data_IF_968462199893
#
_entry.id   IF_968462199893
#
_cell.length_a   1.000
_cell.length_b   1.000
_cell.length_c   1.000
_cell.angle_alpha   90.00
_cell.angle_beta   90.00
_cell.angle_gamma   90.00
#
_symmetry.space_group_name_H-M   'P 1'
#
loop_
_entity.id
_entity.type
_entity.pdbx_description
1 polymer ?
#
# COMPACT_ATOMS: atom_id res chain seq x y z
N UNK A 1 31.00 -26.73 -24.14
CA UNK A 1 30.10 -27.08 -24.87
C UNK A 1 28.64 -27.91 -24.33
N UNK A 2 27.90 -27.25 -24.08
CA UNK A 2 26.44 -27.82 -23.62
C UNK A 2 26.12 -28.67 -24.37
N UNK A 3 26.07 -29.52 -23.94
CA UNK A 3 26.12 -31.05 -25.87
C UNK A 3 24.44 -31.70 -25.53
N UNK A 4 23.64 -30.99 -24.73
CA UNK A 4 22.30 -31.77 -24.29
C UNK A 4 21.15 -30.13 -24.77
N UNK A 5 19.92 -30.75 -25.68
CA UNK A 5 18.95 -29.78 -25.44
C UNK A 5 17.99 -29.40 -24.57
N UNK A 6 18.44 -28.44 -24.17
CA UNK A 6 17.58 -28.00 -22.72
C UNK A 6 16.46 -27.44 -23.29
N UNK A 7 15.69 -28.17 -22.62
CA UNK A 7 14.14 -28.17 -22.91
C UNK A 7 13.49 -27.96 -21.82
N UNK A 8 12.90 -26.86 -22.14
CA UNK A 8 11.21 -26.46 -20.43
C UNK A 8 10.28 -27.66 -20.51
N UNK A 9 10.20 -28.48 -19.32
CA UNK A 9 9.39 -29.28 -19.38
C UNK A 9 8.48 -28.56 -18.51
N UNK A 10 7.35 -28.47 -18.89
CA UNK A 10 6.10 -28.00 -17.84
C UNK A 10 5.70 -29.41 -17.70
N UNK A 11 4.69 -29.46 -16.76
CA UNK A 11 4.14 -30.47 -16.36
C UNK A 11 2.96 -30.64 -17.09
N UNK A 12 2.59 -31.65 -17.44
CA UNK A 12 0.57 -31.39 -18.17
C UNK A 12 0.79 -31.04 -19.10
N UNK A 13 1.71 -30.00 -19.74
CA UNK A 13 1.51 -29.78 -20.89
C UNK A 13 2.31 -29.67 -22.67
N UNK A 14 3.05 -30.84 -21.91
CA UNK A 14 4.40 -31.27 -23.71
C UNK A 14 5.69 -30.01 -23.12
N UNK A 15 6.43 -30.16 -23.84
CA UNK A 15 8.17 -29.58 -23.74
C UNK A 15 7.75 -28.08 -25.20
N UNK A 16 8.26 -27.15 -24.48
CA UNK A 16 8.04 -25.76 -25.52
C UNK A 16 9.96 -26.34 -25.75
N UNK A 17 10.27 -26.21 -27.07
CA UNK A 17 11.55 -26.12 -27.48
C UNK A 17 12.08 -24.88 -27.31
N UNK A 18 12.90 -24.42 -26.25
CA UNK A 18 13.90 -23.27 -26.04
C UNK A 18 15.18 -23.38 -26.49
N UNK A 19 15.26 -22.61 -27.32
CA UNK A 19 16.80 -22.37 -27.95
C UNK A 19 17.43 -21.04 -26.95
N UNK A 20 18.51 -21.79 -26.03
CA UNK A 20 19.25 -21.50 -25.94
C UNK A 20 20.92 -20.72 -25.83
N UNK A 21 21.09 -19.58 -25.90
CA UNK A 21 22.18 -19.26 -26.91
C UNK A 21 22.84 -18.54 -25.74
N UNK A 22 24.63 -19.11 -25.54
CA UNK A 22 25.11 -18.61 -24.35
C UNK A 22 25.76 -17.33 -24.94
N UNK A 23 26.25 -16.28 -23.72
CA UNK A 23 26.91 -15.08 -24.08
C UNK A 23 27.42 -14.40 -22.81
N UNK A 24 28.57 -14.11 -22.90
CA UNK A 24 29.67 -13.92 -22.30
C UNK A 24 28.98 -13.72 -20.53
N UNK A 25 29.14 -14.75 -20.13
CA UNK A 25 28.81 -14.34 -18.66
C UNK A 25 27.20 -14.96 -18.66
N UNK A 26 26.43 -14.76 -19.46
CA UNK A 26 24.70 -14.62 -19.67
C UNK A 26 24.09 -15.49 -20.49
N UNK A 27 23.03 -16.39 -20.49
CA UNK A 27 22.04 -17.15 -21.31
C UNK A 27 21.04 -16.24 -22.14
N UNK A 28 20.83 -15.76 -23.12
CA UNK A 28 19.36 -16.20 -24.12
C UNK A 28 18.63 -16.75 -24.03
N UNK A 29 17.42 -17.54 -23.75
CA UNK A 29 16.48 -18.42 -24.11
C UNK A 29 15.06 -17.15 -25.06
N UNK A 30 14.65 -17.61 -26.03
CA UNK A 30 13.43 -17.73 -26.64
C UNK A 30 12.80 -18.93 -27.01
N UNK A 31 11.33 -18.68 -26.11
CA UNK A 31 10.43 -19.86 -26.46
C UNK A 31 8.98 -18.67 -27.22
N UNK A 32 8.74 -19.38 -28.18
CA UNK A 32 7.62 -18.96 -29.11
C UNK A 32 6.46 -19.90 -28.69
N UNK A 33 5.27 -19.40 -28.15
CA UNK A 33 4.54 -19.74 -27.51
C UNK A 33 3.06 -19.71 -28.85
N UNK A 34 2.69 -21.39 -28.74
CA UNK A 34 2.18 -21.56 -29.84
C UNK A 34 0.40 -20.65 -29.33
N UNK A 35 -0.14 -20.42 -30.92
CA UNK A 35 -1.42 -20.29 -30.65
C UNK A 35 -2.60 -20.65 -30.20
N UNK A 36 -2.53 -22.34 -29.69
CA UNK A 36 -3.41 -22.75 -29.08
C UNK A 36 -2.88 -23.18 -27.99
N UNK A 37 -1.67 -22.39 -26.66
CA UNK A 37 -1.21 -22.14 -25.85
C UNK A 37 -2.63 -22.21 -24.67
N UNK A 38 -2.77 -22.52 -23.73
CA UNK A 38 -3.67 -22.18 -23.20
C UNK A 38 -3.30 -21.12 -21.74
N UNK A 39 -4.68 -20.39 -21.83
CA UNK A 39 -4.33 -19.23 -20.63
C UNK A 39 -4.17 -19.70 -18.84
N UNK A 40 -3.06 -19.42 -18.92
CA UNK A 40 -2.47 -20.09 -17.51
C UNK A 40 -0.56 -19.02 -16.60
N UNK A 41 -0.54 -19.44 -15.38
CA UNK A 41 1.01 -19.60 -15.37
C UNK A 41 1.77 -20.62 -15.68
N UNK A 42 2.83 -20.37 -16.17
CA UNK A 42 4.08 -21.13 -16.90
C UNK A 42 5.43 -21.54 -15.67
N UNK A 43 5.66 -22.08 -15.21
CA UNK A 43 7.19 -22.17 -14.38
C UNK A 43 8.40 -22.79 -15.96
N UNK A 44 8.93 -22.37 -15.63
CA UNK A 44 10.25 -21.97 -16.64
C UNK A 44 11.39 -23.08 -15.54
N UNK A 45 12.06 -24.16 -16.20
CA UNK A 45 13.17 -24.38 -15.49
C UNK A 45 14.45 -25.08 -16.29
N UNK A 46 15.62 -24.61 -16.40
CA UNK A 46 16.90 -24.36 -16.59
C UNK A 46 17.31 -25.59 -15.60
N UNK A 47 17.99 -26.75 -16.20
CA UNK A 47 18.58 -27.81 -15.64
C UNK A 47 20.21 -27.63 -15.82
N UNK A 48 21.17 -27.03 -15.51
CA UNK A 48 22.50 -27.29 -15.58
C UNK A 48 22.96 -28.17 -15.02
N UNK A 49 23.52 -29.54 -15.55
CA UNK A 49 24.33 -30.38 -14.41
C UNK A 49 25.16 -30.42 -13.45
N UNK A 50 24.59 -31.08 -12.14
CA UNK A 50 25.51 -30.52 -11.14
C UNK A 50 25.13 -29.39 -10.73
N UNK A 51 24.01 -28.46 -11.14
CA UNK A 51 23.75 -27.69 -10.21
C UNK A 51 22.17 -27.51 -9.56
N UNK A 52 21.33 -27.07 -8.72
CA UNK A 52 20.15 -26.78 -8.45
C UNK A 52 19.12 -26.05 -9.60
N UNK A 53 17.88 -26.24 -10.28
CA UNK A 53 17.41 -26.12 -11.26
C UNK A 53 17.00 -24.27 -10.55
N UNK A 54 17.21 -23.22 -11.93
CA UNK A 54 16.57 -22.08 -11.72
C UNK A 54 15.00 -22.02 -12.22
N UNK A 55 14.38 -21.38 -11.39
CA UNK A 55 13.08 -21.43 -11.38
C UNK A 55 12.59 -20.04 -12.19
N UNK A 56 12.53 -19.92 -13.27
CA UNK A 56 11.40 -18.59 -13.27
C UNK A 56 9.75 -18.87 -14.12
N UNK A 57 8.74 -17.94 -13.81
CA UNK A 57 7.75 -17.94 -14.38
C UNK A 57 7.07 -16.73 -15.53
N UNK A 58 6.39 -17.01 -16.04
CA UNK A 58 5.67 -16.39 -17.22
C UNK A 58 4.03 -16.82 -16.86
N UNK A 59 3.29 -15.61 -17.42
CA UNK A 59 1.52 -16.16 -17.74
C UNK A 59 1.87 -15.97 -19.12
N UNK A 60 0.62 -17.06 -19.85
CA UNK A 60 -0.23 -16.90 -21.02
C UNK A 60 -1.18 -16.67 -20.62
N UNK A 61 -1.97 -15.49 -21.46
CA UNK A 61 -3.12 -14.91 -21.16
C UNK A 61 -3.93 -14.49 -23.11
N UNK A 62 -4.87 -14.39 -23.34
CA UNK A 62 -5.89 -13.80 -24.43
C UNK A 62 -5.85 -12.11 -24.11
N UNK A 63 -4.80 -11.62 -24.00
CA UNK A 63 -4.90 -10.23 -23.73
C UNK A 63 -5.88 -9.20 -25.30
N UNK A 64 -7.89 -9.79 -24.75
CA UNK A 64 -8.24 -8.70 -25.42
C UNK A 64 -8.38 -7.36 -24.91
N UNK A 65 -7.71 -6.46 -26.01
CA UNK A 65 -7.72 -4.96 -25.58
C UNK A 65 -8.87 -4.60 -24.82
N UNK A 66 -8.41 -4.04 -23.74
CA UNK A 66 -9.27 -2.99 -22.54
C UNK A 66 -10.06 -2.13 -23.69
N UNK A 67 -11.67 -1.66 -23.79
CA UNK A 67 -12.10 -1.36 -24.67
C UNK A 67 -13.04 -0.42 -23.48
N UNK A 68 -12.89 -0.06 -22.50
CA UNK A 68 -13.10 1.39 -21.77
C UNK A 68 -12.01 0.84 -20.40
N UNK A 69 -12.21 1.82 -19.36
CA UNK A 69 -10.68 2.37 -18.67
C UNK A 69 -11.82 2.44 -16.76
N UNK A 70 -11.18 2.39 -15.95
CA UNK A 70 -11.89 2.65 -14.74
C UNK A 70 -11.03 3.30 -14.23
N UNK A 71 -11.11 4.54 -12.74
CA UNK A 71 -10.26 4.92 -12.54
C UNK A 71 -10.71 4.97 -11.23
N UNK A 72 -10.21 5.00 -9.83
CA UNK A 72 -10.41 5.67 -8.72
C UNK A 72 -9.36 6.88 -8.03
N UNK A 73 -10.15 7.58 -7.68
CA UNK A 73 -9.18 8.70 -7.78
C UNK A 73 -9.71 9.38 -5.85
N UNK A 74 -8.80 8.81 -4.91
CA UNK A 74 -8.93 8.53 -3.52
C UNK A 74 -7.56 9.33 -3.06
N UNK A 75 -8.06 10.54 -2.08
CA UNK A 75 -6.64 10.98 -0.85
C UNK A 75 -5.88 9.73 -0.57
N UNK A 76 -4.65 10.17 -0.80
CA UNK A 76 -3.39 9.40 -0.16
C UNK A 76 -3.49 8.72 1.32
N UNK A 77 -4.27 9.48 2.01
CA UNK A 77 -3.95 9.71 3.14
C UNK A 77 -5.57 10.45 4.19
N UNK A 78 -5.64 9.89 5.43
CA UNK A 78 -7.30 10.41 5.82
C UNK A 78 -6.98 9.93 7.37
N UNK A 79 -7.48 11.59 8.28
CA UNK A 79 -7.61 10.85 9.38
C UNK A 79 -8.68 9.77 9.68
N UNK A 80 -8.55 8.98 10.63
CA UNK A 80 -9.78 7.92 11.27
C UNK A 80 -11.27 8.39 11.08
N UNK A 81 -11.55 9.59 11.40
CA UNK A 81 -12.99 10.35 11.44
C UNK A 81 -13.11 11.20 10.43
N UNK A 82 -12.00 10.88 9.20
CA UNK A 82 -12.87 12.07 8.23
C UNK A 82 -13.93 11.68 7.28
N UNK A 83 -13.95 12.51 6.36
CA UNK A 83 -15.04 12.15 5.47
C UNK A 83 -14.24 12.24 4.24
N UNK A 84 -13.78 10.73 3.56
CA UNK A 84 -12.67 10.60 2.25
C UNK A 84 -13.74 10.52 1.12
N UNK A 85 -13.38 11.73 0.23
CA UNK A 85 -14.51 11.50 -0.71
C UNK A 85 -13.42 10.89 -2.32
N UNK A 86 -14.16 10.04 -2.70
CA UNK A 86 -14.06 9.00 -3.56
C UNK A 86 -14.36 9.32 -5.17
N UNK A 87 -13.85 9.34 -6.29
CA UNK A 87 -13.94 9.66 -7.41
C UNK A 87 -14.02 9.05 -8.00
N UNK A 88 -15.07 8.50 -8.78
CA UNK A 88 -14.93 7.18 -9.34
C UNK A 88 -15.18 7.43 -11.02
N UNK A 89 -14.06 7.26 -11.97
CA UNK A 89 -14.28 7.76 -13.42
C UNK A 89 -14.33 6.14 -14.05
N UNK A 90 -15.69 6.38 -14.92
CA UNK A 90 -15.40 5.11 -16.00
C UNK A 90 -14.99 5.94 -17.28
N UNK A 91 -14.40 5.50 -18.44
CA UNK A 91 -14.18 6.48 -19.99
C UNK A 91 -14.30 4.87 -20.60
N UNK A 92 -14.71 5.23 -21.93
CA UNK A 92 -14.50 4.10 -22.89
C UNK A 92 -13.49 4.66 -23.79
N UNK A 93 -12.57 3.54 -23.77
CA UNK A 93 -10.77 4.10 -24.89
C UNK A 93 -11.04 4.40 -26.26
N UNK A 94 -12.16 4.38 -27.11
CA UNK A 94 -12.51 4.61 -28.04
C UNK A 94 -13.33 5.24 -28.24
N UNK A 95 -14.26 6.01 -27.32
CA UNK A 95 -15.36 6.90 -27.33
C UNK A 95 -15.39 7.68 -26.62
N UNK A 96 -16.79 8.52 -25.91
CA UNK A 96 -17.37 9.42 -25.21
C UNK A 96 -17.01 8.47 -23.84
N UNK A 97 -17.06 9.68 -22.88
CA UNK A 97 -17.75 9.63 -21.27
C UNK A 97 -18.68 8.64 -21.26
N UNK A 98 -18.48 7.63 -20.16
CA UNK A 98 -19.91 6.59 -20.34
C UNK A 98 -20.50 7.14 -18.88
N UNK A 99 -21.66 7.96 -19.40
CA UNK A 99 -22.81 8.21 -18.50
C UNK A 99 -23.54 7.23 -18.19
N UNK A 100 -24.70 7.00 -16.75
CA UNK A 100 -25.42 6.35 -16.36
C UNK A 100 -25.08 5.09 -16.36
N UNK A 101 -23.84 4.66 -16.05
CA UNK A 101 -23.17 3.03 -16.19
C UNK A 101 -22.73 2.75 -14.29
N UNK A 102 -23.61 1.95 -13.78
CA UNK A 102 -23.52 0.98 -12.81
C UNK A 102 -22.75 0.47 -12.32
N UNK A 103 -22.00 0.99 -10.89
CA UNK A 103 -20.81 -0.16 -10.62
C UNK A 103 -21.27 -0.46 -9.14
N UNK A 104 -20.31 -1.04 -9.17
CA UNK A 104 -20.44 -1.69 -7.83
C UNK A 104 -19.28 -1.27 -7.01
N UNK A 105 -19.44 -0.30 -5.92
CA UNK A 105 -18.51 -0.09 -4.95
C UNK A 105 -18.20 -0.70 -3.65
N UNK A 106 -17.38 -1.17 -2.97
CA UNK A 106 -16.93 -2.41 -2.07
C UNK A 106 -15.87 -1.29 -1.24
N UNK A 107 -16.03 -1.16 0.45
CA UNK A 107 -15.27 -0.39 0.82
C UNK A 107 -14.95 -1.25 2.47
N UNK A 108 -13.52 -1.53 2.95
CA UNK A 108 -13.17 -2.03 4.00
C UNK A 108 -12.49 -1.61 4.63
N UNK A 109 -11.72 -1.21 6.22
CA UNK A 109 -11.07 -1.30 6.93
C UNK A 109 -10.11 -2.59 6.72
N UNK A 110 -8.80 -2.06 6.76
CA UNK A 110 -7.56 -3.24 6.83
C UNK A 110 -6.66 -2.59 8.02
N UNK A 111 -7.18 -3.57 8.78
CA UNK A 111 -6.54 -3.56 9.88
C UNK A 111 -5.13 -3.95 10.18
N UNK A 112 -3.92 -3.32 10.85
CA UNK A 112 -2.52 -3.57 10.77
C UNK A 112 -2.25 -5.19 11.10
N UNK A 113 -3.22 -5.73 12.10
CA UNK A 113 -2.95 -7.05 12.27
C UNK A 113 -3.64 -8.25 11.18
N UNK A 114 -3.54 -7.68 10.17
CA UNK A 114 -4.32 -8.20 9.10
C UNK A 114 -5.92 -8.93 9.28
N UNK A 115 -6.53 -7.89 9.98
CA UNK A 115 -7.85 -8.43 9.83
C UNK A 115 -8.71 -7.15 8.79
N UNK A 116 -9.54 -7.47 8.56
CA UNK A 116 -10.66 -7.07 7.45
C UNK A 116 -11.69 -7.03 8.34
N UNK A 117 -12.42 -5.65 7.70
CA UNK A 117 -13.49 -5.65 8.32
C UNK A 117 -14.40 -4.78 7.13
N UNK A 118 -15.35 -5.56 6.48
CA UNK A 118 -16.15 -5.00 5.61
C UNK A 118 -16.52 -4.17 5.94
N UNK A 119 -16.91 -3.06 5.74
CA UNK A 119 -17.87 -1.84 6.05
C UNK A 119 -19.17 -1.58 5.08
N UNK A 120 -18.89 -1.67 4.05
CA UNK A 120 -20.04 -1.31 2.65
C UNK A 120 -20.19 -1.94 1.73
N UNK A 121 -21.18 -2.15 1.05
CA UNK A 121 -20.76 -2.38 -0.67
C UNK A 121 -22.01 -1.28 -1.08
N UNK A 122 -21.83 -0.53 -1.89
CA UNK A 122 -22.78 0.38 -2.65
C UNK A 122 -23.05 0.20 -4.00
N UNK A 123 -24.13 0.83 -4.59
CA UNK A 123 -24.28 0.45 -6.36
C UNK A 123 -23.97 1.95 -6.53
N UNK A 124 -23.18 2.28 -6.99
CA UNK A 124 -22.85 3.74 -7.69
C UNK A 124 -23.04 4.29 -9.01
N UNK A 125 -23.85 5.40 -9.49
CA UNK A 125 -23.97 5.84 -10.76
C UNK A 125 -23.21 6.65 -11.46
N UNK A 126 -22.63 6.57 -12.35
CA UNK A 126 -22.05 7.51 -13.31
C UNK A 126 -23.16 8.86 -14.00
N UNK A 127 -22.46 10.00 -13.71
CA UNK A 127 -22.96 11.18 -14.22
C UNK A 127 -23.03 11.46 -15.86
N UNK A 128 -23.55 11.66 -16.51
CA UNK A 128 -23.46 12.46 -18.04
C UNK A 128 -21.46 12.38 -18.55
N UNK A 129 -21.00 13.14 -17.52
CA UNK A 129 -19.74 13.44 -17.91
C UNK A 129 -18.43 11.59 -17.11
N UNK A 130 -19.30 10.88 -16.96
CA UNK A 130 -18.94 8.94 -16.70
C UNK A 130 -18.07 9.40 -15.24
N UNK A 131 -18.60 9.96 -14.13
CA UNK A 131 -17.96 10.57 -12.84
C UNK A 131 -19.07 10.02 -11.93
N UNK A 132 -18.95 9.39 -10.82
CA UNK A 132 -19.22 9.08 -9.57
C UNK A 132 -18.75 9.27 -8.56
N UNK A 133 -19.62 10.11 -7.90
CA UNK A 133 -18.40 10.86 -6.48
C UNK A 133 -20.01 10.26 -5.08
N UNK A 134 -18.18 9.47 -4.13
CA UNK A 134 -18.81 8.71 -2.58
C UNK A 134 -18.05 9.62 -1.73
N UNK A 135 -19.01 9.71 -1.00
CA UNK A 135 -18.36 10.20 0.73
C UNK A 135 -18.31 9.18 1.68
N UNK A 136 -17.27 8.77 1.71
CA UNK A 136 -17.19 7.52 2.97
C UNK A 136 -16.69 7.97 4.07
N UNK A 137 -17.46 8.56 5.09
CA UNK A 137 -17.75 8.96 6.71
C UNK A 137 -17.18 8.21 7.77
N UNK A 138 -15.84 7.75 7.99
CA UNK A 138 -14.94 7.14 8.68
C UNK A 138 -15.69 7.53 10.14
N UNK A 139 -16.19 8.66 10.49
CA UNK A 139 -16.43 8.93 12.01
C UNK A 139 -17.73 8.37 12.39
N UNK A 140 -18.37 7.63 11.45
CA UNK A 140 -20.10 7.12 11.43
C UNK A 140 -19.50 5.22 11.56
N UNK A 141 -18.59 4.58 11.70
CA UNK A 141 -18.20 3.69 12.10
C UNK A 141 -18.17 3.19 13.46
N UNK A 142 -18.51 1.62 13.44
CA UNK A 142 -18.99 1.14 15.17
C UNK A 142 -17.75 1.30 16.00
N UNK A 143 -16.27 1.11 15.74
CA UNK A 143 -15.26 1.58 15.86
C UNK A 143 -14.38 2.22 14.87
N UNK A 144 -13.72 3.11 16.13
CA UNK A 144 -12.92 4.03 15.08
C UNK A 144 -11.77 3.26 14.57
N UNK A 145 -11.09 3.75 13.50
CA UNK A 145 -10.07 3.23 12.80
C UNK A 145 -8.64 3.13 13.58
N UNK A 146 -7.85 2.16 13.50
CA UNK A 146 -6.87 2.57 13.68
C UNK A 146 -5.52 3.61 13.27
N UNK A 147 -4.91 4.03 13.61
CA UNK A 147 -3.72 5.45 13.34
C UNK A 147 -2.74 4.41 11.83
N UNK A 148 -3.09 2.76 11.91
CA UNK A 148 -1.94 2.27 11.48
C UNK A 148 -2.92 1.61 10.09
N UNK A 149 -3.81 1.77 10.28
CA UNK A 149 -5.14 0.83 9.05
C UNK A 149 -5.37 1.63 7.77
N UNK A 150 -5.54 0.95 6.83
CA UNK A 150 -5.76 1.23 5.46
C UNK A 150 -7.35 1.28 4.77
N UNK A 151 -7.87 2.46 4.11
CA UNK A 151 -9.46 2.04 3.86
C UNK A 151 -9.25 1.78 2.72
N UNK A 152 -9.36 -0.02 2.57
CA UNK A 152 -9.54 -0.38 1.36
C UNK A 152 -10.88 0.15 0.13
N UNK A 153 -10.55 0.33 -0.86
CA UNK A 153 -11.89 0.78 -2.06
C UNK A 153 -11.53 -0.20 -3.41
N UNK A 154 -12.32 -0.94 -3.39
CA UNK A 154 -12.41 -1.99 -4.86
C UNK A 154 -14.24 -1.49 -5.33
N UNK A 155 -13.96 -1.45 -7.02
CA UNK A 155 -14.66 -0.80 -7.70
C UNK A 155 -14.84 -2.13 -8.86
N UNK A 156 -16.40 -2.21 -8.84
CA UNK A 156 -16.43 -3.63 -10.42
C UNK A 156 -17.20 -2.45 -10.97
N UNK A 157 -17.26 -2.68 -12.38
CA UNK A 157 -17.71 -2.18 -13.26
C UNK A 157 -18.19 -3.81 -14.20
N UNK A 158 -19.36 -3.63 -14.98
CA UNK A 158 -19.40 -4.36 -16.17
C UNK A 158 -19.36 -3.16 -17.21
N UNK A 159 -18.35 -3.32 -17.97
CA UNK A 159 -18.07 -2.04 -19.13
C UNK A 159 -19.26 -2.69 -20.73
N UNK A 160 -19.00 -1.53 -21.38
CA UNK A 160 -20.14 -1.38 -22.52
C UNK A 160 -20.36 -2.93 -23.80
N UNK A 161 -19.08 -3.15 -23.69
CA UNK A 161 -18.90 -4.81 -24.10
C UNK A 161 -18.95 -5.46 -23.53
N UNK A 162 -19.69 -5.64 -21.97
CA UNK A 162 -19.61 -7.33 -21.07
C UNK A 162 -18.67 -7.22 -20.57
N UNK A 163 -16.95 -6.75 -20.67
CA UNK A 163 -16.15 -6.81 -20.04
C UNK A 163 -16.54 -6.81 -18.23
N UNK A 164 -15.62 -6.78 -17.41
CA UNK A 164 -15.54 -6.82 -16.10
C UNK A 164 -14.34 -6.33 -15.85
N UNK A 165 -14.34 -4.94 -15.49
CA UNK A 165 -13.48 -3.66 -15.00
C UNK A 165 -13.11 -3.79 -13.52
N UNK A 166 -12.23 -4.01 -12.87
CA UNK A 166 -11.82 -4.02 -11.59
C UNK A 166 -10.97 -3.04 -11.48
N UNK A 167 -11.05 -2.44 -10.61
CA UNK A 167 -10.09 -1.37 -10.04
C UNK A 167 -10.08 -1.19 -8.04
N UNK A 168 -8.75 -0.97 -7.74
CA UNK A 168 -8.75 -1.19 -6.36
C UNK A 168 -8.21 0.68 -5.79
N UNK A 169 -8.14 0.57 -4.77
CA UNK A 169 -7.42 2.05 -4.16
C UNK A 169 -7.29 2.08 -3.12
N UNK A 170 -6.31 2.55 -1.99
CA UNK A 170 -6.12 2.41 -0.36
C UNK A 170 -5.82 3.49 -0.34
N UNK A 171 -6.25 4.22 0.81
CA UNK A 171 -6.08 5.54 1.73
C UNK A 171 -5.72 5.11 3.11
N UNK A 172 -4.41 5.35 3.45
CA UNK A 172 -3.69 5.69 4.85
C UNK A 172 -4.47 6.08 5.30
N UNK A 173 -4.68 5.22 7.24
CA UNK A 173 -5.30 6.19 7.95
C UNK A 173 -4.83 6.37 8.90
N UNK A 174 -3.98 8.05 9.24
CA UNK A 174 -2.84 9.14 9.95
C UNK A 174 -3.49 10.05 10.66
N UNK A 175 -2.98 10.29 11.43
CA UNK A 175 -2.86 11.62 11.92
C UNK A 175 -2.14 13.05 11.79
N UNK A 176 -1.63 12.23 10.39
CA UNK A 176 -0.20 13.69 9.88
C UNK A 176 0.31 12.92 8.30
N UNK A 177 0.48 13.30 7.20
CA UNK A 177 1.01 13.01 6.24
C UNK A 177 2.32 13.31 6.26
N UNK A 178 3.23 13.41 7.55
CA UNK A 178 4.51 13.52 7.49
C UNK A 178 5.21 12.25 8.14
N UNK A 179 6.05 12.06 7.93
CA UNK A 179 7.34 11.34 8.62
C UNK A 179 8.29 11.55 9.74
N UNK A 180 8.20 11.46 10.67
CA UNK A 180 9.14 12.05 11.56
C UNK A 180 10.06 10.84 11.81
N UNK A 181 11.86 11.22 11.64
CA UNK A 181 12.52 10.60 12.27
C UNK A 181 13.84 11.49 12.89
N UNK A 182 13.80 10.62 14.19
CA UNK A 182 14.92 10.75 14.53
C UNK A 182 16.21 10.20 14.48
N UNK A 183 17.35 10.98 14.42
CA UNK A 183 19.01 10.78 14.14
C UNK A 183 19.36 11.27 15.54
N UNK A 184 20.43 10.51 16.26
CA UNK A 184 21.49 10.59 17.37
C UNK A 184 22.30 10.43 17.35
N UNK A 185 22.75 11.36 18.24
CA UNK A 185 24.98 11.53 18.08
C UNK A 185 25.53 10.63 18.42
N UNK A 186 24.86 9.55 19.30
CA UNK A 186 25.04 8.99 19.92
C UNK A 186 24.00 7.56 19.91
N UNK A 187 24.45 6.15 20.40
CA UNK A 187 23.50 5.25 20.42
C UNK A 187 23.20 4.97 21.73
N UNK A 188 24.36 5.14 22.48
CA UNK A 188 24.29 4.90 24.57
C UNK A 188 24.63 6.69 24.91
N UNK A 189 24.00 6.51 26.24
CA UNK A 189 24.25 7.62 26.65
C UNK A 189 25.59 7.73 27.43
N UNK A 190 26.79 8.15 27.32
CA UNK A 190 27.70 8.13 28.31
C UNK A 190 28.01 9.54 28.46
N UNK A 191 27.97 9.30 30.24
CA UNK A 191 27.97 10.42 31.13
C UNK A 191 29.22 11.60 30.94
N UNK A 192 29.02 12.49 30.67
CA UNK A 192 29.58 13.87 30.58
C UNK A 192 30.21 13.91 28.70
N UNK A 193 29.42 13.08 28.18
CA UNK A 193 29.71 13.13 26.54
C UNK A 193 28.01 14.21 25.92
N UNK A 194 28.15 15.04 25.48
CA UNK A 194 27.24 15.80 25.10
C UNK A 194 25.96 14.77 23.54
N UNK A 195 24.98 14.95 24.37
CA UNK A 195 23.88 14.27 23.73
C UNK A 195 23.05 14.85 22.71
N UNK A 196 22.99 14.76 21.42
CA UNK A 196 22.27 15.71 20.69
C UNK A 196 21.15 14.39 19.84
N UNK A 197 20.08 15.55 19.49
CA UNK A 197 18.90 14.69 18.78
C UNK A 197 18.61 15.63 17.39
N UNK A 198 18.94 15.05 16.34
CA UNK A 198 18.35 15.85 14.90
C UNK A 198 16.92 15.18 14.66
N UNK A 199 16.36 16.05 14.08
CA UNK A 199 14.88 15.45 13.97
C UNK A 199 14.71 15.90 11.80
N UNK A 200 14.26 14.87 11.12
CA UNK A 200 14.26 14.93 9.98
C UNK A 200 13.21 14.78 9.83
N UNK A 201 12.12 15.63 9.00
CA UNK A 201 10.32 15.26 8.95
C UNK A 201 10.20 16.04 7.03
N UNK A 202 9.67 14.49 7.17
CA UNK A 202 9.38 14.53 5.55
C UNK A 202 8.20 14.58 5.19
N UNK A 203 7.49 14.79 4.10
CA UNK A 203 5.93 14.12 3.89
C UNK A 203 6.02 12.98 3.40
N UNK A 204 5.07 11.88 2.96
CA UNK A 204 4.69 10.89 2.24
C UNK A 204 5.65 10.70 0.65
N UNK A 205 6.50 11.42 0.49
CA UNK A 205 7.03 11.46 -1.11
C UNK A 205 8.23 11.61 -0.66
N UNK A 206 8.89 11.94 0.78
CA UNK A 206 10.11 11.80 0.74
C UNK A 206 10.69 12.95 0.90
N UNK A 207 10.12 14.43 0.42
CA UNK A 207 10.26 15.52 0.51
C UNK A 207 10.58 16.41 1.83
N UNK A 208 11.34 16.92 2.45
CA UNK A 208 11.69 17.88 3.65
C UNK A 208 10.51 18.62 3.88
N UNK A 209 10.12 18.77 4.75
CA UNK A 209 8.65 20.05 5.67
C UNK A 209 9.78 20.66 6.35
N UNK A 210 9.51 21.87 5.67
CA UNK A 210 9.48 22.86 7.17
C UNK A 210 8.54 23.43 7.71
N UNK A 211 8.78 22.74 8.71
CA UNK A 211 7.29 22.65 10.00
C UNK A 211 8.30 22.29 11.32
N UNK A 212 8.29 23.41 12.25
CA UNK A 212 8.56 22.80 13.33
C UNK A 212 7.63 22.05 13.86
N UNK A 213 8.69 20.44 14.44
CA UNK A 213 8.28 19.98 15.31
C UNK A 213 8.91 19.86 16.47
N UNK A 214 7.99 20.48 17.38
CA UNK A 214 8.27 20.18 18.92
C UNK A 214 9.02 19.21 19.50
N UNK A 215 10.38 18.80 19.74
CA UNK A 215 10.64 17.81 20.74
C UNK A 215 11.14 17.95 22.01
N UNK A 216 10.08 17.52 22.65
CA UNK A 216 10.44 16.94 24.17
C UNK A 216 10.96 16.17 24.61
N UNK A 217 12.55 16.32 24.46
CA UNK A 217 13.18 15.12 25.61
C UNK A 217 13.12 15.14 26.91
N UNK A 218 12.56 13.76 27.48
CA UNK A 218 11.81 13.27 28.70
C UNK A 218 12.64 12.46 29.29
N UNK A 219 13.08 12.84 30.51
CA UNK A 219 14.00 11.74 31.59
C UNK A 219 13.04 10.98 31.96
N UNK A 220 12.43 10.10 31.14
CA UNK A 220 11.79 8.86 31.88
C UNK A 220 11.82 8.14 33.18
N UNK A 221 13.39 8.50 33.67
CA UNK A 221 14.16 7.89 35.23
C UNK A 221 12.97 8.79 36.31
N UNK A 222 13.36 10.47 36.00
CA UNK A 222 12.31 11.33 36.79
C UNK A 222 10.97 11.28 36.52
N UNK A 223 10.54 11.04 35.25
CA UNK A 223 9.06 10.66 35.26
C UNK A 223 8.20 9.66 36.21
N UNK A 224 8.92 8.34 35.56
CA UNK A 224 8.40 7.16 36.65
C UNK A 224 8.78 7.26 37.91
N UNK A 225 9.78 8.35 38.71
CA UNK A 225 10.23 8.70 40.13
C UNK A 225 8.55 9.20 40.31
N UNK A 226 8.61 10.34 39.83
CA UNK A 226 6.95 11.16 40.17
C UNK A 226 5.70 10.74 40.35
N UNK A 227 5.82 9.87 39.43
CA UNK A 227 4.80 8.48 39.07
C UNK A 227 4.37 7.87 40.40
N UNK A 228 5.38 7.03 40.59
CA UNK A 228 5.72 6.36 41.93
C UNK A 228 5.16 7.46 42.62
N UNK A 229 5.73 8.60 43.13
CA UNK A 229 5.56 9.59 44.60
C UNK A 229 4.07 9.75 44.56
N UNK A 230 3.42 10.04 43.56
CA UNK A 230 2.38 10.67 43.38
C UNK A 230 1.43 9.52 43.57
N UNK A 231 1.50 7.64 42.80
CA UNK A 231 0.75 6.84 43.13
C UNK A 231 1.05 5.83 44.68
N UNK A 232 2.24 6.58 45.31
CA UNK A 232 2.68 6.42 46.99
C UNK A 232 1.93 7.67 47.77
N UNK A 233 1.36 8.59 47.10
CA UNK A 233 1.08 9.65 47.89
C UNK A 233 -0.69 9.37 48.55
N UNK A 234 -1.34 8.46 48.11
CA UNK A 234 -2.45 8.03 48.41
C UNK A 234 -3.65 8.89 47.65
N UNK A 235 -5.06 8.01 47.77
CA UNK A 235 -6.17 8.40 46.91
C UNK A 235 -6.99 9.78 47.25
N UNK A 236 -5.86 10.85 47.14
CA UNK A 236 -6.68 12.93 48.30
C UNK A 236 -6.53 13.16 47.16
N UNK A 237 -5.30 13.79 46.23
CA UNK A 237 -5.53 15.29 45.74
C UNK A 237 -4.78 14.77 44.25
N UNK A 238 -6.11 14.89 43.31
CA UNK A 238 -6.09 15.13 41.77
C UNK A 238 -6.10 16.74 42.20
N UNK A 239 -4.40 17.41 41.93
CA UNK A 239 -4.17 18.76 41.44
C UNK A 239 -3.64 18.33 39.59
N UNK A 240 -4.70 18.77 39.18
CA UNK A 240 -4.25 18.96 37.93
C UNK A 240 -2.57 19.49 37.61
N UNK A 241 -1.91 19.05 36.94
CA UNK A 241 -0.52 19.59 36.26
C UNK A 241 -0.49 19.88 35.17
N UNK A 242 -0.64 20.98 35.22
CA UNK A 242 -0.61 21.95 33.79
C UNK A 242 0.77 21.92 33.18
N UNK A 243 0.94 21.65 32.07
CA UNK A 243 1.89 21.27 31.74
C UNK A 243 2.66 22.74 31.11
N UNK A 244 3.17 23.46 31.63
CA UNK A 244 4.21 25.12 31.02
C UNK A 244 4.57 24.38 30.16
N UNK A 245 4.47 25.17 28.65
CA UNK A 245 5.20 25.01 27.80
C UNK A 245 7.02 25.48 28.01
N UNK A 246 7.97 25.24 28.18
CA UNK A 246 9.22 25.86 27.35
C UNK A 246 9.03 26.35 26.52
N UNK A 247 9.59 27.98 26.87
CA UNK A 247 9.48 28.21 25.00
C UNK A 247 11.18 27.82 24.86
N UNK A 248 11.52 27.90 24.02
CA UNK A 248 13.41 27.25 23.29
C UNK A 248 13.12 27.90 21.99
N UNK A 249 13.14 29.24 21.42
CA UNK A 249 13.79 29.39 20.29
C UNK A 249 14.73 28.40 19.75
N UNK A 250 15.00 28.38 18.34
CA UNK A 250 16.24 27.79 18.12
C UNK A 250 15.86 27.62 16.09
#
# INVERSE_FOLDING_TARGET
>A
EFRDPTYLSVPGLGRFDVNFVAKFGSFEGRVDIPEDARSKDYDVYLRISGASPYLGSFTVGDPRLPTAGLTINAPEWALPTANVTVQVVARSLIGPAVGGATMKLDWRIEGHDGKEELASQEEITTNSTGVATVVINLANLAETPSLRSSLAIDVQWVGPTRELIEESSSVKLRLANIKVTHIRSLETDVPGVGFGVATDVKDLQGSKVDKAVAINLVDVQKDLERAWEAQSAGPGRLSAVATAPLEGEV
#
